data_IF_864144411596
#
_entry.id   IF_864144411596
#
_cell.length_a   1.000
_cell.length_b   1.000
_cell.length_c   1.000
_cell.angle_alpha   90.00
_cell.angle_beta   90.00
_cell.angle_gamma   90.00
#
_symmetry.space_group_name_H-M   'P 1'
#
loop_
_entity.id
_entity.type
_entity.pdbx_description
1 polymer ?
#
# COMPACT_ATOMS: atom_id res chain seq x y z
N UNK A 1 -13.79 6.27 14.10
CA UNK A 1 -14.12 6.14 13.07
C UNK A 1 -12.78 6.52 12.69
N UNK A 2 -11.71 5.84 11.91
CA UNK A 2 -10.82 6.88 11.13
C UNK A 2 -10.85 6.17 9.79
N UNK A 3 -10.88 7.32 8.79
CA UNK A 3 -11.27 7.65 7.25
C UNK A 3 -10.03 7.98 6.20
N UNK A 4 -9.11 7.13 5.74
CA UNK A 4 -8.46 7.69 5.79
C UNK A 4 -8.51 7.78 3.51
N UNK A 5 -8.23 8.70 2.60
CA UNK A 5 -8.38 8.60 1.43
C UNK A 5 -9.72 8.21 0.47
N UNK A 6 -9.35 8.60 -0.90
CA UNK A 6 -10.20 9.15 -1.89
C UNK A 6 -10.10 7.49 -2.39
N UNK A 7 -11.02 7.42 -3.90
CA UNK A 7 -11.17 6.35 -4.30
C UNK A 7 -10.30 5.30 -5.25
N UNK A 8 -8.56 5.49 -4.60
CA UNK A 8 -7.86 4.87 -5.25
C UNK A 8 -6.79 4.29 -4.41
N UNK A 9 -7.13 4.32 -3.13
CA UNK A 9 -5.89 3.47 -2.22
C UNK A 9 -6.27 3.74 -0.34
N UNK A 10 -7.59 3.31 -0.22
CA UNK A 10 -7.77 3.76 1.13
C UNK A 10 -7.31 3.19 2.04
N UNK A 11 -7.05 3.53 2.98
CA UNK A 11 -6.59 2.89 4.65
C UNK A 11 -7.70 2.99 5.37
N UNK A 12 -7.71 1.69 6.20
CA UNK A 12 -8.86 2.65 6.93
C UNK A 12 -8.27 2.29 8.24
N UNK A 13 -8.46 2.69 9.70
CA UNK A 13 -7.77 2.36 11.07
C UNK A 13 -9.28 2.51 11.88
N UNK A 14 -9.81 2.06 12.52
CA UNK A 14 -10.72 1.62 13.62
C UNK A 14 -10.87 1.18 15.00
N UNK A 15 -11.09 1.82 15.58
CA UNK A 15 -11.01 1.07 17.11
C UNK A 15 -12.31 0.53 17.47
N UNK A 16 -12.44 -1.27 17.63
CA UNK A 16 -13.37 -1.84 17.92
C UNK A 16 -13.22 -1.43 19.51
N UNK A 17 -14.65 -2.23 19.83
CA UNK A 17 -15.34 -1.88 21.07
C UNK A 17 -14.36 -2.97 22.32
N UNK A 18 -13.63 -4.09 21.55
CA UNK A 18 -12.72 -4.93 22.23
C UNK A 18 -11.43 -4.34 22.68
N UNK A 19 -11.37 -2.95 22.00
CA UNK A 19 -10.02 -2.56 22.11
C UNK A 19 -8.99 -2.56 21.21
N UNK A 20 -9.39 -3.79 19.76
CA UNK A 20 -8.80 -3.94 18.65
C UNK A 20 -8.50 -2.90 17.93
N UNK A 21 -7.57 -2.88 16.94
CA UNK A 21 -7.88 -1.73 16.00
C UNK A 21 -7.74 -2.80 14.51
N UNK A 22 -8.98 -2.54 14.05
CA UNK A 22 -9.42 -3.11 12.36
C UNK A 22 -8.73 -1.66 11.79
N UNK A 23 -7.84 -2.67 10.59
CA UNK A 23 -7.08 -1.85 9.63
C UNK A 23 -7.28 -2.43 8.12
N UNK A 24 -7.91 -1.32 7.51
CA UNK A 24 -8.30 -1.90 5.96
C UNK A 24 -7.34 -1.59 5.40
N UNK A 25 -7.26 -1.93 4.05
CA UNK A 25 -6.23 -0.73 2.81
C UNK A 25 -7.11 -1.55 1.71
N UNK A 26 -6.23 -1.08 1.06
CA UNK A 26 -6.31 -1.66 -0.88
C UNK A 26 -5.46 -0.71 -1.44
N UNK A 27 -5.32 -1.93 -2.77
CA UNK A 27 -4.14 -1.49 -3.49
C UNK A 27 -4.38 -1.97 -4.75
N UNK A 28 -4.58 -0.57 -5.79
CA UNK A 28 -5.29 -0.72 -6.80
C UNK A 28 -4.49 -1.30 -8.26
N UNK A 29 -5.16 -2.24 -8.66
CA UNK A 29 -4.38 -3.07 -10.28
C UNK A 29 -4.30 -1.67 -11.52
N UNK A 30 -3.98 -1.81 -12.10
CA UNK A 30 -3.81 -1.46 -13.38
C UNK A 30 -3.56 0.21 -14.08
N UNK A 31 -2.94 0.89 -12.34
CA UNK A 31 -2.41 1.53 -12.39
C UNK A 31 -0.84 1.72 -12.65
N UNK A 32 -0.19 2.78 -13.14
CA UNK A 32 1.24 3.00 -13.57
C UNK A 32 1.92 3.48 -12.04
N UNK A 33 2.69 2.95 -11.61
CA UNK A 33 3.56 3.58 -10.68
C UNK A 33 4.82 4.07 -11.45
N UNK A 34 5.48 5.17 -11.07
CA UNK A 34 6.81 5.76 -11.27
C UNK A 34 7.77 5.51 -10.92
N UNK A 35 8.36 4.38 -10.65
CA UNK A 35 9.81 3.53 -10.15
C UNK A 35 10.63 4.49 -10.00
N UNK A 36 10.97 5.53 -11.26
CA UNK A 36 12.29 6.61 -11.18
C UNK A 36 11.76 7.52 -12.58
N UNK A 37 12.08 8.66 -12.71
CA UNK A 37 12.19 9.88 -13.55
C UNK A 37 13.56 9.13 -14.62
N UNK A 38 14.41 8.63 -14.52
CA UNK A 38 15.29 8.50 -15.40
C UNK A 38 16.58 9.01 -15.44
N UNK A 39 16.64 10.27 -14.17
CA UNK A 39 17.44 11.46 -14.18
C UNK A 39 18.01 12.07 -14.89
N UNK A 40 19.32 12.40 -15.19
CA UNK A 40 19.60 13.68 -16.21
C UNK A 40 20.23 12.75 -17.66
N UNK A 41 19.93 11.52 -17.43
CA UNK A 41 20.59 10.72 -19.04
C UNK A 41 19.56 9.52 -18.68
N UNK A 42 19.30 8.73 -18.07
CA UNK A 42 18.51 7.68 -18.24
C UNK A 42 16.59 7.86 -18.61
N UNK A 43 15.78 6.94 -18.93
CA UNK A 43 14.64 7.02 -19.25
C UNK A 43 13.93 6.29 -18.01
N UNK A 44 12.48 7.16 -17.84
CA UNK A 44 11.50 6.79 -16.76
C UNK A 44 11.53 5.21 -16.54
N UNK A 45 10.99 4.89 -15.82
CA UNK A 45 10.42 3.55 -15.90
C UNK A 45 9.65 3.74 -14.63
N UNK A 46 8.29 3.37 -15.53
CA UNK A 46 7.54 2.80 -14.84
C UNK A 46 6.87 1.54 -14.78
N UNK A 47 5.34 0.86 -13.61
CA UNK A 47 5.34 -0.39 -13.28
C UNK A 47 4.21 -0.35 -12.92
N UNK A 48 3.55 -1.67 -13.97
CA UNK A 48 1.69 -1.94 -13.81
C UNK A 48 1.75 -2.82 -13.19
N UNK A 49 1.03 -3.44 -11.98
CA UNK A 49 0.20 -4.46 -11.66
C UNK A 49 -1.00 -4.71 -12.50
N UNK A 50 -1.10 -5.66 -13.35
CA UNK A 50 -2.18 -6.00 -13.56
C UNK A 50 -3.60 -6.89 -13.01
N UNK A 51 -4.18 -7.20 -13.50
CA UNK A 51 -5.68 -7.02 -12.49
C UNK A 51 -5.31 -8.83 -12.08
N UNK A 52 -5.37 -9.33 -11.31
CA UNK A 52 -5.09 -10.60 -10.18
C UNK A 52 -3.88 -10.99 -10.53
N UNK A 53 -2.75 -9.97 -10.32
CA UNK A 53 -1.33 -10.44 -10.70
C UNK A 53 -1.27 -11.13 -9.44
N UNK A 54 -1.71 -10.92 -7.92
CA UNK A 54 -1.10 -12.00 -7.14
C UNK A 54 -2.37 -13.06 -6.84
N UNK A 55 -2.80 -13.65 -7.49
CA UNK A 55 -4.35 -14.31 -7.60
C UNK A 55 -3.60 -15.59 -6.92
N UNK A 56 -2.24 -15.87 -7.20
CA UNK A 56 -1.54 -17.42 -7.12
C UNK A 56 -1.69 -17.70 -5.03
N UNK A 57 -0.63 -16.55 -4.68
CA UNK A 57 -0.53 -16.53 -3.52
C UNK A 57 -1.71 -16.70 -2.73
N UNK A 58 -2.50 -15.49 -2.71
CA UNK A 58 -3.97 -14.93 -2.15
C UNK A 58 -4.63 -16.46 -2.38
N UNK A 59 -5.03 -16.49 -3.25
CA UNK A 59 -5.66 -18.01 -3.46
C UNK A 59 -5.64 -19.38 -2.72
N UNK A 60 -3.74 -19.23 -2.76
CA UNK A 60 -3.09 -20.60 -1.80
C UNK A 60 -3.16 -20.59 -0.14
N UNK A 61 -3.83 -20.85 0.42
CA UNK A 61 -4.69 -20.43 1.69
C UNK A 61 -3.25 -21.15 2.46
N UNK A 62 -2.53 -22.14 2.15
CA UNK A 62 -1.58 -22.50 3.34
C UNK A 62 -0.48 -21.73 3.48
N UNK A 63 -0.51 -20.75 2.34
CA UNK A 63 0.84 -19.64 1.93
C UNK A 63 0.66 -18.77 3.08
N UNK A 64 1.75 -18.34 3.57
CA UNK A 64 1.50 -17.19 4.57
C UNK A 64 1.71 -15.64 3.67
N UNK A 65 1.00 -14.46 4.26
CA UNK A 65 1.52 -13.41 3.72
C UNK A 65 0.90 -12.18 4.96
N UNK A 66 1.92 -11.30 5.26
CA UNK A 66 2.23 -10.41 6.02
C UNK A 66 1.64 -9.25 6.04
N UNK A 67 0.84 -8.72 6.89
CA UNK A 67 1.33 -7.36 6.57
C UNK A 67 2.24 -6.52 7.79
N UNK A 68 3.13 -5.51 7.61
CA UNK A 68 4.10 -5.39 8.00
C UNK A 68 4.10 -3.71 8.23
N UNK A 69 5.18 -3.28 9.03
CA UNK A 69 5.65 -1.83 8.84
C UNK A 69 7.48 -1.41 7.77
N UNK A 70 6.99 -0.88 6.92
CA UNK A 70 8.29 -0.64 5.87
C UNK A 70 9.01 -1.81 5.78
N UNK A 71 8.43 -2.82 5.18
CA UNK A 71 9.26 -4.24 4.51
C UNK A 71 9.76 -4.84 5.63
N UNK A 72 9.48 -4.27 6.98
CA UNK A 72 10.81 -5.12 7.87
C UNK A 72 9.84 -6.64 8.55
N UNK A 73 10.50 -7.57 8.59
CA UNK A 73 9.80 -8.99 8.93
C UNK A 73 9.61 -8.80 10.63
N UNK A 74 10.72 -8.04 10.92
CA UNK A 74 10.88 -7.50 12.40
C UNK A 74 9.81 -6.87 13.26
N UNK A 75 8.72 -6.10 12.36
CA UNK A 75 7.90 -5.41 12.46
C UNK A 75 6.72 -5.80 11.85
N UNK A 76 6.10 -7.49 12.47
CA UNK A 76 4.85 -7.82 11.59
C UNK A 76 3.67 -7.07 12.33
N UNK A 77 2.32 -6.65 11.93
CA UNK A 77 1.04 -5.89 12.29
C UNK A 77 0.04 -6.93 12.53
N UNK A 78 0.23 -8.16 11.69
CA UNK A 78 -0.68 -9.03 11.55
C UNK A 78 -0.42 -10.20 10.05
N UNK A 79 -0.54 -11.22 10.30
CA UNK A 79 -0.70 -12.40 9.45
C UNK A 79 -1.62 -13.43 9.21
N UNK A 80 -1.68 -13.89 7.39
CA UNK A 80 -2.71 -14.89 7.65
C UNK A 80 -2.76 -15.99 8.41
N UNK A 81 -1.65 -16.42 8.70
CA UNK A 81 -1.65 -17.72 9.71
C UNK A 81 -1.56 -17.69 11.33
N UNK A 82 -1.79 -16.31 11.99
CA UNK A 82 -2.13 -15.85 12.70
C UNK A 82 -3.58 -15.86 13.14
N UNK A 83 -4.70 -15.43 11.69
CA UNK A 83 -5.45 -15.03 11.40
C UNK A 83 -6.30 -13.86 11.64
N UNK A 84 -4.91 -13.25 12.03
CA UNK A 84 -5.51 -11.59 11.96
C UNK A 84 -5.34 -10.94 10.78
N UNK A 85 -4.77 -11.22 9.75
CA UNK A 85 -5.25 -10.53 7.94
C UNK A 85 -6.28 -11.68 7.24
N UNK A 86 -7.24 -11.09 6.77
CA UNK A 86 -7.83 -11.67 5.87
C UNK A 86 -7.67 -10.46 4.64
N UNK A 87 -7.01 -11.21 3.28
CA UNK A 87 -6.75 -10.50 2.38
C UNK A 87 -7.49 -11.40 1.26
N UNK A 88 -8.03 -10.63 0.11
CA UNK A 88 -8.88 -10.98 -1.19
C UNK A 88 -8.38 -10.20 -2.34
N UNK A 89 -8.23 -11.03 -3.51
CA UNK A 89 -7.90 -11.05 -4.66
C UNK A 89 -8.80 -10.31 -5.52
N UNK A 90 -9.23 -9.10 -5.86
CA UNK A 90 -10.78 -8.90 -6.88
C UNK A 90 -10.19 -8.01 -8.49
N UNK A 91 -10.63 -7.73 -9.26
CA UNK A 91 -10.87 -7.61 -10.52
C UNK A 91 -9.32 -6.54 -10.78
N UNK A 92 -10.22 -5.16 -9.94
CA UNK A 92 -9.45 -4.27 -9.83
C UNK A 92 -8.79 -3.94 -8.55
N UNK A 93 -8.53 -4.49 -7.96
CA UNK A 93 -7.59 -4.37 -6.54
C UNK A 93 -7.72 -5.70 -6.04
N UNK A 94 -6.22 -5.45 -4.79
CA UNK A 94 -6.12 -6.16 -3.67
C UNK A 94 -6.70 -5.49 -2.37
N UNK A 95 -7.91 -6.13 -1.78
CA UNK A 95 -7.77 -5.80 -0.14
C UNK A 95 -7.45 -6.74 0.94
N UNK A 96 -6.83 -6.02 2.07
CA UNK A 96 -7.08 -6.44 3.36
C UNK A 96 -7.78 -5.67 4.52
N UNK A 97 -8.27 -6.75 5.46
CA UNK A 97 -8.50 -6.06 6.64
C UNK A 97 -7.74 -7.11 7.70
N UNK A 98 -7.36 -6.03 8.36
CA UNK A 98 -5.88 -6.81 9.46
C UNK A 98 -6.61 -6.31 11.01
N UNK A 99 -6.19 -7.14 11.92
CA UNK A 99 -6.90 -6.90 13.31
C UNK A 99 -5.22 -6.63 13.97
N UNK A 100 -5.45 -5.68 15.03
CA UNK A 100 -3.90 -5.23 15.80
C UNK A 100 -4.90 -5.15 16.87
N UNK A 101 -4.41 -6.28 17.81
CA UNK A 101 -5.00 -6.86 19.45
C UNK A 101 -4.65 -5.92 20.16
N UNK A 102 -5.01 -5.98 20.92
CA UNK A 102 -4.47 -5.02 22.34
C UNK A 102 -3.65 -5.12 22.44
N UNK A 103 -2.65 -6.43 22.68
CA UNK A 103 -1.72 -6.33 23.63
C UNK A 103 -0.22 -6.24 22.49
N UNK A 104 -1.16 -6.10 20.89
CA UNK A 104 0.35 -5.41 20.50
C UNK A 104 0.51 -3.73 20.02
N UNK A 105 -0.99 -3.46 20.69
CA UNK A 105 -0.73 -1.90 20.95
C UNK A 105 0.23 -1.34 21.93
N UNK A 106 0.69 -2.11 22.88
CA UNK A 106 2.10 -1.75 23.61
C UNK A 106 3.30 -2.36 23.34
N UNK A 107 3.58 -2.73 22.43
CA UNK A 107 4.56 -2.31 21.70
C UNK A 107 5.27 -1.38 20.95
N UNK A 108 6.74 -1.32 21.35
CA UNK A 108 7.01 -0.10 20.56
C UNK A 108 7.08 0.37 19.43
N UNK A 109 6.72 -0.63 18.39
CA UNK A 109 7.15 -0.49 16.55
C UNK A 109 5.85 -0.18 16.72
N UNK A 110 4.79 -0.46 16.93
CA UNK A 110 3.23 -0.28 16.82
C UNK A 110 2.48 0.59 17.23
N UNK A 111 2.94 1.30 18.49
CA UNK A 111 2.87 2.61 19.09
C UNK A 111 3.36 3.66 17.72
N UNK A 112 4.71 3.29 17.84
CA UNK A 112 5.13 4.24 16.47
C UNK A 112 4.26 4.27 15.31
N UNK A 113 4.32 3.37 14.51
CA UNK A 113 3.26 3.14 13.86
C UNK A 113 1.88 3.92 13.85
N UNK A 114 1.26 3.61 14.58
CA UNK A 114 0.11 4.42 15.03
C UNK A 114 0.30 5.36 15.18
N UNK A 115 1.17 6.23 15.90
CA UNK A 115 1.30 7.90 15.88
C UNK A 115 1.66 8.16 14.51
N UNK A 116 2.44 7.59 14.00
CA UNK A 116 2.95 7.91 12.49
C UNK A 116 2.08 7.98 12.03
N UNK A 117 0.75 7.11 11.40
CA UNK A 117 -0.44 7.00 10.72
C UNK A 117 -1.41 8.47 11.37
N UNK A 118 -1.42 8.41 12.62
CA UNK A 118 -2.09 9.18 12.88
C UNK A 118 -1.50 11.09 12.41
N UNK A 119 -0.43 11.51 12.85
CA UNK A 119 0.68 12.01 12.11
C UNK A 119 0.67 12.38 10.59
N UNK A 120 -0.36 11.61 10.18
CA UNK A 120 0.09 11.32 8.14
C UNK A 120 1.04 11.48 7.67
N UNK A 121 2.27 10.31 8.47
CA UNK A 121 3.34 10.42 7.79
C UNK A 121 4.16 8.96 7.46
N UNK A 122 2.61 8.07 7.60
CA UNK A 122 2.68 6.35 6.74
C UNK A 122 1.36 6.63 6.01
N UNK A 123 1.84 6.71 5.14
CA UNK A 123 0.72 7.36 3.60
C UNK A 123 0.11 5.76 2.72
N UNK A 124 1.18 5.06 2.46
CA UNK A 124 0.29 4.52 1.08
C UNK A 124 1.03 2.63 1.86
N UNK A 125 0.64 1.95 0.97
CA UNK A 125 1.15 0.90 0.46
C UNK A 125 1.81 0.21 -0.46
N UNK A 126 2.54 -0.81 -0.24
CA UNK A 126 3.69 -1.42 -1.39
C UNK A 126 3.73 -2.94 -0.80
N UNK A 127 3.34 -3.71 -1.87
CA UNK A 127 3.85 -5.36 -2.03
C UNK A 127 4.99 -5.38 -2.06
N UNK A 128 5.18 -6.21 -1.02
CA UNK A 128 6.61 -7.73 -1.20
C UNK A 128 6.76 -8.63 -1.84
N UNK A 129 6.96 -8.60 -3.19
CA UNK A 129 6.84 -10.00 -4.08
C UNK A 129 8.05 -10.07 -4.71
N UNK A 130 7.83 -11.04 -5.36
CA UNK A 130 8.80 -11.84 -6.66
C UNK A 130 8.35 -12.25 -8.02
N UNK A 131 8.66 -11.99 -8.94
CA UNK A 131 8.26 -12.84 -10.15
C UNK A 131 8.53 -14.25 -10.16
N UNK A 132 7.57 -14.85 -10.07
CA UNK A 132 8.00 -16.55 -10.85
C UNK A 132 8.58 -16.72 -11.95
N UNK A 133 9.60 -17.43 -11.47
CA UNK A 133 10.85 -18.26 -12.84
C UNK A 133 9.99 -18.73 -14.06
N UNK A 134 10.11 -18.16 -15.12
CA UNK A 134 9.35 -18.03 -16.52
C UNK A 134 9.34 -19.78 -16.49
N UNK A 135 10.22 -20.73 -16.29
CA UNK A 135 9.36 -22.06 -16.71
C UNK A 135 8.30 -22.50 -15.87
N UNK A 136 8.14 -21.59 -14.52
CA UNK A 136 6.81 -22.02 -13.70
C UNK A 136 5.44 -20.68 -14.48
N UNK A 137 6.18 -19.94 -14.67
CA UNK A 137 4.68 -19.19 -14.99
C UNK A 137 6.08 -18.12 -16.53
N UNK A 138 4.97 -18.88 -17.59
CA UNK A 138 5.82 -17.80 -19.06
C UNK A 138 4.74 -16.74 -18.82
N UNK A 139 5.99 -15.83 -19.16
CA UNK A 139 5.46 -14.10 -19.64
C UNK A 139 4.98 -13.74 -18.39
N UNK A 140 5.35 -14.03 -17.07
CA UNK A 140 4.64 -13.27 -15.73
C UNK A 140 5.06 -11.76 -15.83
N UNK A 141 5.80 -11.42 -16.49
CA UNK A 141 5.45 -9.85 -17.19
C UNK A 141 6.47 -9.35 -18.33
N UNK A 142 6.03 -8.01 -18.82
CA UNK A 142 6.45 -7.69 -20.03
C UNK A 142 7.08 -6.32 -20.04
N UNK A 143 8.22 -6.11 -20.58
CA UNK A 143 8.84 -4.57 -20.41
C UNK A 143 8.54 -4.17 -21.87
N UNK A 144 7.73 -2.65 -22.34
CA UNK A 144 7.67 -2.15 -23.13
C UNK A 144 7.94 -0.86 -23.14
N UNK A 145 8.30 -0.37 -24.50
CA UNK A 145 8.62 1.19 -24.52
C UNK A 145 6.94 2.17 -24.51
N UNK A 146 7.04 3.12 -24.13
CA UNK A 146 5.88 3.97 -23.92
C UNK A 146 5.99 4.98 -25.32
N UNK A 147 4.48 4.91 -25.82
CA UNK A 147 4.74 6.20 -26.89
C UNK A 147 5.58 6.92 -26.93
N UNK A 148 6.09 7.73 -27.49
CA UNK A 148 6.94 8.90 -27.65
C UNK A 148 6.10 10.01 -27.46
N UNK A 149 4.77 9.71 -27.57
CA UNK A 149 4.42 11.05 -27.39
C UNK A 149 3.59 11.49 -26.04
N UNK A 150 3.68 10.21 -25.08
CA UNK A 150 3.20 10.20 -24.14
C UNK A 150 4.42 10.29 -23.24
N UNK A 151 5.78 9.99 -23.82
CA UNK A 151 7.11 10.23 -22.33
C UNK A 151 8.08 9.54 -22.36
N UNK A 152 8.00 8.64 -23.45
CA UNK A 152 9.43 7.55 -23.70
C UNK A 152 9.97 6.62 -22.39
N UNK A 153 9.02 6.45 -21.43
CA UNK A 153 9.29 5.38 -20.17
C UNK A 153 9.47 4.17 -20.71
N UNK A 154 10.39 3.22 -20.30
CA UNK A 154 10.01 2.07 -19.75
C UNK A 154 8.82 1.40 -18.96
N UNK A 155 7.90 0.83 -19.52
CA UNK A 155 6.72 -0.10 -19.02
C UNK A 155 6.90 -1.18 -18.55
N UNK A 156 7.15 -1.75 -17.35
CA UNK A 156 6.83 -2.90 -17.06
C UNK A 156 5.60 -2.99 -16.24
N UNK A 157 4.85 -4.50 -17.58
CA UNK A 157 3.42 -4.48 -17.05
C UNK A 157 4.05 -6.56 -16.50
N UNK A 158 3.68 -6.28 -15.09
CA UNK A 158 3.38 -7.52 -14.18
C UNK A 158 2.17 -8.41 -14.54
N UNK A 159 1.99 -9.50 -15.03
CA UNK A 159 0.95 -10.17 -15.19
C UNK A 159 0.77 -11.53 -13.74
N UNK A 160 1.82 -12.18 -13.46
CA UNK A 160 2.10 -12.86 -12.21
C UNK A 160 3.11 -12.22 -11.27
N UNK A 161 2.77 -12.25 -9.81
CA UNK A 161 3.68 -12.18 -8.96
C UNK A 161 3.20 -13.31 -7.76
N UNK A 162 4.33 -13.85 -7.11
CA UNK A 162 4.23 -14.05 -5.63
C UNK A 162 4.45 -13.35 -4.67
N UNK A 163 3.01 -12.71 -3.93
CA UNK A 163 2.70 -11.84 -2.44
C UNK A 163 2.91 -12.37 -1.79
N UNK A 164 4.31 -12.00 -0.88
CA UNK A 164 5.00 -12.40 0.22
C UNK A 164 4.44 -11.58 1.25
N UNK A 165 4.40 -10.15 1.22
CA UNK A 165 3.74 -9.03 2.08
C UNK A 165 3.32 -7.68 1.61
N UNK A 166 2.11 -7.18 2.42
CA UNK A 166 1.99 -6.04 2.42
C UNK A 166 2.53 -4.82 3.25
N UNK A 167 3.00 -3.88 2.77
CA UNK A 167 3.90 -3.19 3.52
C UNK A 167 3.05 -1.56 3.77
N UNK A 168 3.38 -1.07 5.18
CA UNK A 168 2.67 0.51 5.46
C UNK A 168 3.67 1.14 5.41
N UNK A 169 3.76 2.32 4.37
CA UNK A 169 5.26 2.91 4.33
C UNK A 169 4.64 4.30 4.43
N UNK A 170 6.03 5.22 4.55
CA UNK A 170 5.80 6.62 4.47
C UNK A 170 6.13 7.06 3.00
N UNK A 171 6.22 6.21 2.29
CA UNK A 171 6.57 6.88 0.72
C UNK A 171 6.30 5.62 -0.18
N UNK A 172 5.24 5.32 -0.61
CA UNK A 172 4.97 4.43 -1.71
C UNK A 172 5.15 4.56 -3.04
N UNK A 173 5.51 3.10 -3.53
CA UNK A 173 5.93 2.98 -5.01
C UNK A 173 5.08 3.42 -5.77
N UNK A 174 3.79 3.12 -5.39
CA UNK A 174 2.33 3.37 -6.39
C UNK A 174 1.63 4.80 -5.79
N UNK A 175 1.59 5.88 -6.57
CA UNK A 175 1.29 7.31 -5.63
C UNK A 175 -0.01 7.05 -5.17
N UNK A 176 -1.36 6.11 -6.24
CA UNK A 176 -2.17 5.99 -5.41
C UNK A 176 -2.77 5.19 -4.93
N UNK A 177 -1.95 4.58 -4.22
CA UNK A 177 -2.28 4.02 -2.89
C UNK A 177 -1.78 5.66 -1.70
N UNK A 178 -1.36 6.11 -2.03
CA UNK A 178 -1.31 7.42 -1.15
C UNK A 178 -2.29 7.60 -0.38
N UNK A 179 -2.15 7.59 0.68
CA UNK A 179 -3.39 8.00 1.84
C UNK A 179 -2.83 9.88 1.65
N UNK A 180 -4.41 10.40 1.13
CA UNK A 180 -4.61 11.49 1.70
C UNK A 180 -4.42 11.97 3.23
N UNK A 181 -3.41 11.48 4.08
CA UNK A 181 -3.78 12.01 5.25
C UNK A 181 -3.47 13.42 5.60
N UNK A 182 -5.06 14.01 5.40
CA UNK A 182 -5.54 15.26 5.63
C UNK A 182 -6.06 15.19 6.42
N UNK A 183 -5.59 16.33 8.00
CA UNK A 183 -6.31 16.59 9.25
C UNK A 183 -7.22 15.93 10.04
N UNK A 184 -6.38 14.76 10.48
CA UNK A 184 -6.78 14.05 10.96
C UNK A 184 -7.47 14.26 12.50
N UNK A 185 -8.90 14.44 12.64
CA UNK A 185 -9.43 14.74 13.73
C UNK A 185 -9.53 13.70 15.28
N UNK A 186 -8.96 13.78 16.40
CA UNK A 186 -9.21 12.95 17.51
C UNK A 186 -10.43 13.02 18.15
N UNK A 187 -11.05 11.87 17.95
CA UNK A 187 -12.58 11.70 18.36
C UNK A 187 -12.27 10.58 19.64
N UNK A 188 -13.19 10.47 20.48
CA UNK A 188 -13.65 9.53 21.46
C UNK A 188 -13.61 8.36 20.54
N UNK A 189 -14.15 8.24 19.43
CA UNK A 189 -13.74 7.00 18.97
C UNK A 189 -13.08 6.59 17.84
N UNK A 190 -11.75 7.40 17.67
CA UNK A 190 -10.54 7.34 17.16
C UNK A 190 -10.46 8.46 16.57
N UNK A 191 -9.73 8.62 15.21
CA UNK A 191 -9.45 9.90 14.14
C UNK A 191 -10.10 10.03 13.02
N UNK A 192 -10.84 10.94 12.78
CA UNK A 192 -11.85 11.53 11.38
C UNK A 192 -10.92 12.78 10.57
N UNK A 193 -10.85 12.14 9.23
CA UNK A 193 -10.20 12.78 8.21
C UNK A 193 -11.66 13.74 7.79
N UNK A 194 -11.54 15.18 8.19
CA UNK A 194 -12.16 16.34 7.36
C UNK A 194 -12.58 16.01 5.66
N UNK A 195 -14.32 15.77 5.52
CA UNK A 195 -14.17 15.64 3.94
C UNK A 195 -13.73 17.55 3.50
N UNK A 196 -13.45 17.66 2.69
CA UNK A 196 -12.90 18.95 1.97
C UNK A 196 -11.43 19.24 1.61
N UNK A 197 -11.27 19.65 0.22
CA UNK A 197 -10.37 19.75 -0.80
C UNK A 197 -9.11 21.14 -0.15
N UNK A 198 -8.38 20.56 1.08
CA UNK A 198 -7.33 21.06 1.36
C UNK A 198 -6.43 20.39 1.95
N UNK A 199 -4.79 20.52 1.33
CA UNK A 199 -3.97 19.55 1.06
C UNK A 199 -2.78 20.72 1.84
N UNK A 200 -2.63 20.33 3.10
CA UNK A 200 -1.55 21.21 4.01
C UNK A 200 -0.03 20.96 3.02
N UNK A 201 0.10 19.56 2.90
CA UNK A 201 0.84 18.60 1.96
C UNK A 201 1.64 19.81 0.68
N UNK A 202 0.40 20.02 -0.19
CA UNK A 202 0.57 21.11 -1.61
C UNK A 202 1.08 22.18 -1.26
N UNK A 203 0.92 23.33 -0.03
CA UNK A 203 1.30 24.10 0.64
C UNK A 203 2.88 24.52 1.19
N UNK A 204 2.89 23.22 1.42
CA UNK A 204 4.73 23.06 2.08
C UNK A 204 5.82 22.51 0.57
N UNK A 205 5.07 21.65 0.04
CA UNK A 205 6.01 21.20 -1.30
C UNK A 205 6.08 22.34 -2.30
N UNK A 206 5.47 23.33 -2.54
CA UNK A 206 5.25 24.52 -3.52
C UNK A 206 6.51 25.53 -2.25
N UNK A 207 6.15 25.60 -1.35
CA UNK A 207 7.29 26.11 -0.73
C UNK A 207 9.04 26.00 -1.17
N UNK A 208 9.08 24.55 -1.42
CA UNK A 208 10.06 24.32 -1.36
C UNK A 208 10.89 24.51 -2.95
N UNK A 209 9.95 24.42 -3.77
CA UNK A 209 10.54 24.69 -5.29
C UNK A 209 10.51 26.08 -6.36
N UNK A 210 10.75 27.18 -5.33
CA UNK A 210 10.79 28.67 -5.53
C UNK A 210 12.60 28.70 -5.45
#
# INVERSE_FOLDING_TARGET
>A
MLWGGHDSGALELRKRASGAFALRGRFPYNKAAVLSDGGRTGRPRKEVMASRAFAYRINKRDEDIHLLVGHSYDRPLASRSAGTLDIRDGDDAVTFEAQIAPEMQEVTYVRDFLGGMTAGLIVGLSPGFRIPPERAVPDAEKVEEEEPSQGMALIRTIFAALLYEMSLVTRPAYPETQIEARNWTPTEGGLVVPEGPRSGLNRTLNRWRA
#
